data_IF_131834661026
#
_entry.id   IF_131834661026
#
_cell.length_a   1.000
_cell.length_b   1.000
_cell.length_c   1.000
_cell.angle_alpha   90.00
_cell.angle_beta   90.00
_cell.angle_gamma   90.00
#
_symmetry.space_group_name_H-M   'P 1'
#
loop_
_entity.id
_entity.type
_entity.pdbx_description
1 polymer ?
#
# COMPACT_ATOMS: atom_id res chain seq x y z
N UNK A 1 38.99 41.02 22.45
CA UNK A 1 38.77 40.23 23.39
C UNK A 1 39.05 38.91 22.46
N UNK A 2 39.50 37.37 22.91
CA UNK A 2 39.19 36.67 22.46
C UNK A 2 38.52 35.87 21.20
N UNK A 3 38.48 34.87 20.73
CA UNK A 3 36.65 34.50 19.85
C UNK A 3 36.32 33.85 21.05
N UNK A 4 37.30 32.61 22.01
CA UNK A 4 36.52 32.04 22.76
C UNK A 4 35.84 32.87 23.89
N UNK A 5 36.17 33.75 24.64
CA UNK A 5 36.03 34.75 25.46
C UNK A 5 34.78 35.31 24.66
N UNK A 6 34.33 35.81 23.66
CA UNK A 6 33.05 36.40 22.82
C UNK A 6 32.21 35.41 22.62
N UNK A 7 32.47 34.24 22.19
CA UNK A 7 31.60 32.88 22.47
C UNK A 7 30.81 32.32 23.92
N UNK A 8 31.96 32.24 25.03
CA UNK A 8 31.59 32.10 26.19
C UNK A 8 30.58 33.53 26.85
N UNK A 9 31.15 34.53 26.61
CA UNK A 9 30.12 35.94 26.61
C UNK A 9 28.51 35.78 26.27
N UNK A 10 28.66 35.62 25.19
CA UNK A 10 27.64 35.26 24.22
C UNK A 10 26.31 33.88 24.93
N UNK A 11 27.36 32.86 25.30
CA UNK A 11 26.61 31.92 26.07
C UNK A 11 26.36 30.71 24.87
N UNK A 12 27.51 30.83 24.24
CA UNK A 12 27.81 29.77 22.33
C UNK A 12 28.40 28.51 22.99
N UNK A 13 28.15 27.32 22.78
CA UNK A 13 29.37 26.48 22.75
C UNK A 13 30.05 26.26 21.76
N UNK A 14 31.35 26.78 21.12
CA UNK A 14 32.20 26.67 20.54
C UNK A 14 32.50 25.66 19.44
N UNK A 15 32.06 24.71 19.85
CA UNK A 15 32.03 23.33 19.75
C UNK A 15 30.84 23.43 18.38
N UNK A 16 29.57 23.66 18.73
CA UNK A 16 28.58 23.82 17.94
C UNK A 16 28.27 25.10 16.88
N UNK A 17 29.24 25.92 17.12
CA UNK A 17 29.20 27.51 16.25
C UNK A 17 29.85 27.37 15.34
N UNK A 18 29.78 27.87 14.19
CA UNK A 18 31.35 28.92 13.29
C UNK A 18 31.39 30.25 13.55
N UNK A 19 32.74 31.02 13.39
CA UNK A 19 33.14 32.20 13.38
C UNK A 19 33.47 32.86 12.43
N UNK A 20 32.90 33.55 12.04
CA UNK A 20 33.54 34.22 10.52
C UNK A 20 33.83 35.78 11.52
N UNK A 21 35.26 36.46 11.21
CA UNK A 21 35.26 37.88 11.44
C UNK A 21 35.91 38.73 10.13
N UNK A 22 35.66 39.59 9.62
CA UNK A 22 35.16 40.48 8.55
C UNK A 22 36.08 39.69 7.29
N UNK A 23 34.59 38.49 6.87
CA UNK A 23 34.55 37.62 5.72
C UNK A 23 35.38 36.34 5.50
N UNK A 24 36.35 36.46 6.52
CA UNK A 24 37.18 35.31 6.97
C UNK A 24 36.48 34.25 8.04
N UNK A 25 36.34 33.21 7.47
CA UNK A 25 36.21 32.16 8.51
C UNK A 25 37.85 31.85 9.48
N UNK A 26 36.92 31.81 10.94
CA UNK A 26 38.47 31.75 11.66
C UNK A 26 38.13 30.31 11.97
N UNK A 27 39.29 29.47 11.93
CA UNK A 27 39.33 27.78 12.40
C UNK A 27 39.19 27.68 13.70
N UNK A 28 38.44 26.60 14.28
CA UNK A 28 38.35 26.69 15.66
C UNK A 28 39.44 26.06 16.56
N UNK A 29 40.85 25.63 15.50
CA UNK A 29 41.92 25.66 16.58
C UNK A 29 42.50 27.20 16.93
N UNK A 30 42.36 28.09 16.40
CA UNK A 30 42.54 29.64 16.38
C UNK A 30 41.46 30.51 17.29
N UNK A 31 40.18 29.70 17.51
CA UNK A 31 39.59 30.56 18.70
C UNK A 31 40.08 31.24 19.85
N UNK A 32 40.85 30.08 20.44
CA UNK A 32 41.35 31.17 21.53
C UNK A 32 42.43 32.10 21.43
N UNK A 33 43.47 32.12 20.48
CA UNK A 33 44.21 32.94 19.73
C UNK A 33 44.01 34.34 19.15
N UNK A 34 42.72 34.30 18.07
CA UNK A 34 42.27 34.88 17.45
C UNK A 34 41.64 35.99 18.34
N UNK A 35 42.26 37.72 18.35
CA UNK A 35 41.89 38.86 19.01
C UNK A 35 40.47 39.41 17.71
N UNK A 36 39.08 39.78 18.34
CA UNK A 36 38.56 40.47 18.00
C UNK A 36 38.49 42.03 18.69
N UNK A 37 38.54 43.16 17.76
CA UNK A 37 39.25 44.40 17.95
C UNK A 37 37.58 45.26 17.79
N UNK A 38 37.79 46.40 18.01
CA UNK A 38 36.62 47.41 17.82
C UNK A 38 36.42 47.90 16.30
N UNK A 39 35.69 47.65 15.85
CA UNK A 39 35.49 47.89 14.36
C UNK A 39 35.39 46.59 13.79
N UNK A 40 35.51 45.71 14.33
CA UNK A 40 35.23 43.91 13.58
C UNK A 40 33.77 44.02 13.07
N UNK A 41 33.64 43.30 12.09
CA UNK A 41 32.68 42.50 11.75
C UNK A 41 32.14 41.36 11.79
N UNK A 42 31.96 40.58 12.78
CA UNK A 42 31.75 39.52 13.16
C UNK A 42 30.10 38.68 12.93
N UNK A 43 30.18 37.58 12.51
CA UNK A 43 29.32 36.68 11.93
C UNK A 43 29.27 35.23 12.63
N UNK A 44 28.35 34.48 13.26
CA UNK A 44 28.73 33.65 14.26
C UNK A 44 27.40 32.43 13.70
N UNK A 45 27.96 31.28 13.50
CA UNK A 45 26.44 30.65 12.82
C UNK A 45 26.84 29.50 13.30
N UNK A 46 25.63 28.61 13.15
CA UNK A 46 24.86 27.50 13.66
C UNK A 46 24.46 26.38 13.12
N UNK A 47 24.44 25.25 13.16
CA UNK A 47 23.35 24.56 12.16
C UNK A 47 21.98 24.90 12.98
N UNK A 48 20.79 25.01 11.78
CA UNK A 48 19.34 25.29 12.48
C UNK A 48 18.58 24.30 11.86
N UNK A 49 18.04 23.31 12.91
CA UNK A 49 16.99 22.08 12.97
C UNK A 49 15.65 22.61 13.07
N UNK A 50 15.14 22.29 12.64
CA UNK A 50 13.33 22.22 12.85
C UNK A 50 13.46 21.07 13.78
N UNK A 51 12.15 22.10 14.66
CA UNK A 51 11.75 20.71 16.19
C UNK A 51 10.62 21.66 17.35
N UNK A 52 9.26 21.83 16.70
CA UNK A 52 8.46 22.09 18.16
C UNK A 52 8.10 20.71 18.73
N UNK A 53 8.28 20.35 19.72
CA UNK A 53 8.27 19.37 20.26
C UNK A 53 6.50 18.60 20.12
N UNK A 54 6.69 17.74 19.64
CA UNK A 54 5.35 17.27 19.20
C UNK A 54 5.46 15.54 20.15
N UNK A 55 5.37 14.84 20.92
CA UNK A 55 5.48 13.66 21.65
C UNK A 55 5.17 13.14 19.64
N UNK A 56 5.33 12.10 19.84
CA UNK A 56 4.88 11.08 18.76
C UNK A 56 4.03 10.04 19.44
N UNK A 57 2.61 9.76 19.14
CA UNK A 57 2.01 8.75 19.64
C UNK A 57 2.38 7.35 19.87
N UNK A 58 2.11 6.45 20.57
CA UNK A 58 2.62 4.62 20.45
C UNK A 58 1.62 4.34 19.64
N UNK A 59 2.20 3.20 18.96
CA UNK A 59 2.04 2.46 17.74
C UNK A 59 0.44 2.28 18.05
N UNK A 60 -0.41 2.40 17.46
CA UNK A 60 -1.43 1.63 17.48
C UNK A 60 -1.16 0.56 16.72
N UNK A 61 -2.37 -0.40 17.42
CA UNK A 61 -2.50 -1.77 16.33
C UNK A 61 -3.54 -1.73 15.24
N UNK A 62 -2.59 -1.54 14.20
CA UNK A 62 -3.05 -0.80 12.63
C UNK A 62 -3.26 -1.99 11.86
N UNK A 63 -4.28 -2.78 11.91
CA UNK A 63 -4.90 -3.89 11.31
C UNK A 63 -6.20 -3.78 10.73
N UNK A 64 -6.31 -4.41 9.83
CA UNK A 64 -8.04 -4.18 9.08
C UNK A 64 -8.83 -5.33 9.72
N UNK A 65 -10.06 -5.32 9.65
CA UNK A 65 -10.92 -6.93 8.97
C UNK A 65 -12.02 -6.86 8.13
N UNK A 66 -12.18 -7.77 7.41
CA UNK A 66 -13.14 -8.34 6.74
C UNK A 66 -13.71 -9.47 6.97
N UNK A 67 -14.90 -9.28 6.69
CA UNK A 67 -15.71 -10.91 7.26
C UNK A 67 -15.66 -11.23 8.32
N UNK A 68 -15.49 -10.74 9.53
CA UNK A 68 -15.56 -10.77 11.01
C UNK A 68 -13.68 -11.60 11.61
N UNK A 69 -13.10 -11.89 10.57
CA UNK A 69 -11.99 -11.78 10.65
C UNK A 69 -10.51 -10.58 10.39
N UNK A 70 -9.78 -10.36 11.60
CA UNK A 70 -8.79 -9.67 11.72
C UNK A 70 -7.25 -10.26 10.77
N UNK A 71 -6.94 -9.33 10.02
CA UNK A 71 -5.62 -9.11 9.20
C UNK A 71 -4.49 -8.05 9.70
N UNK A 72 -3.70 -8.77 10.06
CA UNK A 72 -2.04 -7.64 9.89
C UNK A 72 -1.46 -6.95 8.38
N UNK A 73 -1.14 -8.12 7.47
CA UNK A 73 -0.91 -7.42 6.27
C UNK A 73 -2.25 -7.35 5.61
N UNK A 74 -1.93 -5.72 5.17
CA UNK A 74 -2.89 -4.92 3.94
C UNK A 74 -2.37 -5.70 2.44
N UNK A 75 -1.27 -6.50 2.29
CA UNK A 75 -1.16 -7.14 0.95
C UNK A 75 -1.62 -8.53 1.10
N UNK A 76 -2.88 -8.38 -0.24
CA UNK A 76 -2.82 -9.50 -0.75
C UNK A 76 -2.60 -10.33 -2.28
N UNK A 77 -2.50 -11.30 -1.96
CA UNK A 77 -1.68 -11.81 -3.31
C UNK A 77 -2.25 -12.90 -3.84
N UNK A 78 -2.02 -12.77 -5.55
CA UNK A 78 -2.23 -14.04 -6.03
C UNK A 78 -1.19 -15.10 -6.21
N UNK A 79 -2.18 -16.50 -7.15
CA UNK A 79 -1.47 -17.58 -7.13
C UNK A 79 -0.68 -17.91 -8.61
N UNK A 80 -1.72 -17.13 -9.50
CA UNK A 80 -1.44 -17.71 -10.91
C UNK A 80 -0.14 -16.47 -11.36
N UNK A 81 0.55 -17.53 -12.60
CA UNK A 81 1.52 -17.01 -13.34
C UNK A 81 2.56 -17.03 -12.84
N UNK A 82 3.26 -17.66 -11.89
CA UNK A 82 4.48 -18.13 -11.21
C UNK A 82 5.37 -19.14 -12.03
N UNK A 83 6.53 -18.99 -12.30
CA UNK A 83 6.93 -20.29 -13.03
C UNK A 83 6.92 -21.97 -12.28
N UNK A 84 6.92 -21.88 -10.85
CA UNK A 84 6.48 -23.21 -10.38
C UNK A 84 5.71 -22.50 -8.62
N UNK A 85 5.19 -23.65 -8.67
CA UNK A 85 4.26 -23.70 -6.99
C UNK A 85 5.27 -22.73 -6.08
N UNK A 86 6.65 -23.90 -5.83
CA UNK A 86 7.62 -23.66 -5.11
C UNK A 86 7.85 -21.74 -5.13
N UNK A 87 8.09 -21.24 -6.04
CA UNK A 87 8.49 -19.72 -6.57
C UNK A 87 6.68 -19.03 -5.53
N UNK A 88 5.74 -19.36 -6.06
CA UNK A 88 4.71 -18.93 -5.71
C UNK A 88 4.69 -19.23 -4.19
N UNK A 89 4.89 -20.10 -3.84
CA UNK A 89 4.95 -20.38 -1.82
C UNK A 89 6.10 -18.91 -1.52
N UNK A 90 7.17 -18.98 -2.05
CA UNK A 90 8.70 -18.04 -1.87
C UNK A 90 7.70 -17.03 -2.10
N UNK A 91 7.65 -16.53 -2.68
CA UNK A 91 7.18 -14.97 -2.99
C UNK A 91 5.96 -14.47 -2.11
N UNK A 92 4.86 -16.00 -1.58
CA UNK A 92 3.49 -15.28 -0.52
C UNK A 92 4.65 -15.14 0.67
N UNK A 93 5.56 -15.80 1.10
CA UNK A 93 6.20 -15.75 2.13
C UNK A 93 7.20 -14.40 2.17
N UNK A 94 7.65 -14.26 1.06
CA UNK A 94 7.93 -13.24 1.10
C UNK A 94 7.14 -11.62 1.29
N UNK A 95 5.98 -11.99 0.54
CA UNK A 95 5.13 -10.73 0.58
C UNK A 95 4.09 -10.05 2.07
N UNK A 96 4.58 -11.66 3.18
CA UNK A 96 4.09 -11.60 4.33
C UNK A 96 2.41 -11.47 4.13
N UNK A 97 2.11 -12.10 3.21
CA UNK A 97 0.51 -12.17 2.96
C UNK A 97 -0.61 -12.88 3.50
N UNK A 98 -1.11 -11.97 4.18
CA UNK A 98 -2.29 -13.19 5.22
C UNK A 98 -3.30 -14.11 4.31
N UNK A 99 -3.82 -13.38 2.72
CA UNK A 99 -5.09 -13.35 2.37
C UNK A 99 -4.40 -13.96 0.62
N UNK A 100 -4.43 -14.45 0.25
CA UNK A 100 -4.50 -15.47 -0.49
C UNK A 100 -5.41 -16.02 -1.86
N UNK A 101 -5.34 -15.17 -2.74
CA UNK A 101 -6.90 -15.28 -4.03
C UNK A 101 -6.20 -16.57 -4.69
N UNK A 102 -6.92 -17.66 -5.15
CA UNK A 102 -6.53 -18.96 -5.68
C UNK A 102 -7.63 -19.04 -6.80
N UNK A 103 -7.56 -19.35 -7.73
CA UNK A 103 -8.78 -19.76 -8.84
C UNK A 103 -8.73 -21.16 -9.07
N UNK A 104 -10.32 -21.38 -9.47
CA UNK A 104 -11.07 -22.63 -8.99
C UNK A 104 -10.90 -23.20 -10.58
N UNK A 105 -9.94 -24.17 -10.40
CA UNK A 105 -9.66 -24.95 -11.98
C UNK A 105 -10.37 -26.67 -11.58
N UNK A 106 -10.35 -27.01 -12.85
CA UNK A 106 -10.54 -28.01 -13.28
C UNK A 106 -9.10 -29.33 -13.37
N UNK A 107 -9.11 -30.71 -12.25
CA UNK A 107 -7.81 -31.00 -11.83
C UNK A 107 -8.30 -31.67 -13.34
N UNK A 108 -6.67 -32.56 -13.53
CA UNK A 108 -6.63 -33.51 -14.74
C UNK A 108 -6.64 -34.70 -14.43
N UNK A 109 -8.24 -35.30 -14.68
CA UNK A 109 -8.45 -36.68 -13.83
C UNK A 109 -7.44 -37.53 -14.63
N UNK A 110 -6.80 -37.37 -16.05
CA UNK A 110 -5.72 -38.08 -17.05
C UNK A 110 -4.45 -38.39 -16.35
N UNK A 111 -4.36 -37.42 -14.98
CA UNK A 111 -2.82 -37.09 -15.20
C UNK A 111 -2.69 -36.54 -13.12
N UNK A 112 -3.24 -38.09 -12.47
CA UNK A 112 -3.43 -37.82 -11.21
C UNK A 112 -2.08 -37.43 -9.83
N UNK A 113 -1.26 -37.39 -10.91
CA UNK A 113 0.33 -37.12 -10.03
C UNK A 113 0.04 -35.51 -9.89
N UNK A 114 -0.38 -34.90 -10.33
CA UNK A 114 -0.04 -33.50 -11.11
C UNK A 114 -0.06 -32.66 -9.69
N UNK A 115 1.08 -31.89 -9.70
CA UNK A 115 1.15 -31.03 -8.17
C UNK A 115 0.14 -30.38 -7.70
N UNK A 116 -0.39 -30.19 -6.65
CA UNK A 116 -1.65 -29.19 -6.44
C UNK A 116 -0.90 -28.08 -5.31
N UNK A 117 -1.56 -26.81 -5.67
CA UNK A 117 -1.71 -26.00 -5.07
C UNK A 117 -1.15 -25.93 -3.50
N UNK A 118 -1.94 -26.73 -3.18
CA UNK A 118 -2.32 -26.98 -1.87
C UNK A 118 -1.31 -27.95 -0.84
N UNK A 119 -0.36 -28.20 -1.64
CA UNK A 119 0.82 -29.24 -1.25
C UNK A 119 2.01 -28.14 -0.80
N UNK A 120 1.84 -27.15 -1.40
CA UNK A 120 2.85 -25.65 -1.06
C UNK A 120 2.54 -24.87 -0.75
N UNK A 121 1.09 -24.31 -0.54
CA UNK A 121 0.48 -23.57 0.33
C UNK A 121 -0.73 -23.89 1.32
N UNK A 122 -0.30 -23.74 2.29
CA UNK A 122 -1.09 -24.74 3.40
C UNK A 122 -2.79 -23.76 3.63
N UNK A 123 -3.70 -23.92 3.40
CA UNK A 123 -4.66 -23.35 3.60
C UNK A 123 -4.89 -23.18 5.14
N UNK A 124 -4.24 -24.13 6.36
CA UNK A 124 -4.50 -23.67 7.20
C UNK A 124 -3.52 -22.94 7.69
N UNK A 125 -2.43 -22.43 6.97
CA UNK A 125 -1.11 -21.42 7.45
C UNK A 125 -1.63 -19.56 6.43
N UNK A 126 -2.93 -19.86 5.31
CA UNK A 126 -2.87 -18.81 5.15
C UNK A 126 -4.47 -18.57 4.78
N UNK A 127 -5.28 -17.69 4.57
CA UNK A 127 -6.86 -18.00 4.36
C UNK A 127 -6.72 -17.88 2.98
N UNK A 128 -7.34 -18.68 2.53
CA UNK A 128 -7.74 -18.78 0.58
C UNK A 128 -8.44 -18.08 0.45
N UNK A 129 -8.59 -17.47 -0.46
CA UNK A 129 -9.95 -16.44 -1.24
C UNK A 129 -10.17 -17.00 -3.02
N UNK A 130 -10.95 -17.60 -2.94
CA UNK A 130 -11.40 -18.39 -4.05
C UNK A 130 -11.98 -17.58 -5.10
N UNK A 131 -11.37 -17.22 -6.24
CA UNK A 131 -12.17 -16.19 -7.13
C UNK A 131 -13.30 -16.81 -8.41
N UNK A 132 -13.80 -16.07 -8.96
CA UNK A 132 -14.32 -16.06 -10.50
C UNK A 132 -13.52 -15.60 -11.63
N UNK A 133 -11.99 -15.64 -11.22
CA UNK A 133 -11.19 -15.38 -13.00
C UNK A 133 -11.38 -16.36 -14.15
N UNK A 134 -11.44 -15.18 -15.12
CA UNK A 134 -12.19 -16.02 -16.57
C UNK A 134 -13.68 -16.52 -16.48
N UNK A 135 -14.51 -15.86 -15.47
CA UNK A 135 -15.75 -15.97 -15.75
C UNK A 135 -16.16 -14.26 -16.57
N UNK A 136 -16.99 -15.03 -17.29
CA UNK A 136 -17.40 -13.61 -18.29
C UNK A 136 -19.34 -13.32 -18.21
N UNK A 137 -20.24 -14.30 -16.95
CA UNK A 137 -21.28 -14.56 -16.71
C UNK A 137 -21.50 -14.79 -15.13
N UNK A 138 -22.87 -13.94 -14.71
CA UNK A 138 -23.00 -14.01 -13.55
C UNK A 138 -22.97 -15.80 -13.02
N UNK A 139 -23.73 -16.21 -13.79
CA UNK A 139 -24.02 -17.84 -14.72
C UNK A 139 -22.89 -18.82 -13.76
N UNK A 140 -21.33 -18.45 -14.83
CA UNK A 140 -20.39 -19.16 -14.41
C UNK A 140 -19.53 -18.51 -13.31
N UNK A 141 -19.50 -17.65 -12.62
CA UNK A 141 -19.28 -17.00 -11.40
C UNK A 141 -19.94 -17.59 -10.48
N UNK A 142 -21.32 -17.86 -10.33
CA UNK A 142 -22.06 -18.62 -9.11
C UNK A 142 -21.57 -20.17 -8.88
N UNK A 143 -21.62 -20.73 -10.31
CA UNK A 143 -21.35 -22.06 -10.19
C UNK A 143 -20.01 -22.73 -9.98
N UNK A 144 -19.01 -21.72 -9.98
CA UNK A 144 -17.57 -21.51 -9.74
C UNK A 144 -17.63 -21.06 -8.17
N UNK A 145 -17.64 -20.20 -7.64
CA UNK A 145 -18.16 -20.04 -6.01
C UNK A 145 -18.97 -20.99 -5.42
N UNK A 146 -19.68 -21.62 -5.66
CA UNK A 146 -20.40 -22.78 -5.30
C UNK A 146 -19.41 -24.07 -5.31
N UNK A 147 -18.90 -24.14 -6.53
CA UNK A 147 -17.67 -25.52 -6.56
C UNK A 147 -16.80 -25.23 -5.64
N UNK A 148 -16.39 -23.87 -5.48
CA UNK A 148 -15.24 -23.61 -4.39
C UNK A 148 -15.61 -24.00 -2.96
N UNK A 149 -17.15 -23.44 -2.13
CA UNK A 149 -17.65 -23.81 -1.28
C UNK A 149 -17.35 -25.52 -0.74
N UNK A 150 -17.82 -26.06 -1.98
CA UNK A 150 -18.24 -27.87 -1.90
C UNK A 150 -16.81 -28.13 -1.41
N UNK A 151 -15.60 -27.94 -2.26
CA UNK A 151 -14.53 -27.98 -2.66
C UNK A 151 -13.87 -28.20 -1.09
N UNK A 152 -13.86 -27.35 -0.64
CA UNK A 152 -13.29 -27.00 0.64
C UNK A 152 -13.77 -25.91 1.86
N UNK A 153 -15.00 -25.60 1.76
CA UNK A 153 -16.00 -24.85 2.71
C UNK A 153 -15.46 -23.42 3.08
N UNK A 154 -15.35 -23.18 1.78
CA UNK A 154 -14.71 -21.70 1.68
C UNK A 154 -15.97 -20.77 1.32
N UNK A 155 -16.54 -19.78 2.70
CA UNK A 155 -17.52 -18.64 1.99
C UNK A 155 -17.19 -17.02 1.91
N UNK A 156 -15.93 -17.21 2.36
CA UNK A 156 -14.89 -16.08 2.08
C UNK A 156 -14.55 -15.88 0.32
N UNK A 157 -15.20 -15.30 -0.58
CA UNK A 157 -15.20 -15.46 -1.45
C UNK A 157 -14.66 -13.84 -2.41
N UNK A 158 -13.80 -14.59 -3.19
CA UNK A 158 -13.45 -12.86 -4.32
C UNK A 158 -14.77 -12.99 -5.51
N UNK A 159 -15.66 -12.54 -6.08
CA UNK A 159 -16.01 -11.94 -7.12
C UNK A 159 -15.60 -11.21 -7.99
N UNK A 160 -15.77 -11.92 -9.30
CA UNK A 160 -14.79 -11.11 -10.54
C UNK A 160 -15.46 -11.61 -11.76
N UNK A 161 -16.41 -10.93 -12.33
CA UNK A 161 -17.02 -10.99 -13.28
C UNK A 161 -16.57 -10.09 -14.81
N UNK A 162 -15.97 -10.36 -15.81
CA UNK A 162 -14.99 -10.13 -16.83
C UNK A 162 -16.46 -9.56 -17.96
N UNK A 163 -16.49 -8.11 -18.53
CA UNK A 163 -17.44 -8.25 -19.74
C UNK A 163 -16.87 -8.27 -20.99
N UNK A 164 -15.08 -8.46 -20.95
CA UNK A 164 -14.61 -9.15 -22.20
C UNK A 164 -12.93 -9.48 -22.60
N UNK A 165 -12.86 -10.29 -23.52
CA UNK A 165 -10.92 -10.79 -23.09
C UNK A 165 -10.01 -10.21 -23.13
N UNK A 166 -10.32 -8.56 -24.21
CA UNK A 166 -9.24 -8.10 -24.56
C UNK A 166 -8.93 -6.61 -23.35
N UNK A 167 -9.90 -6.35 -22.84
CA UNK A 167 -9.81 -5.16 -21.65
C UNK A 167 -9.48 -5.74 -20.23
N UNK A 168 -10.28 -7.41 -19.89
CA UNK A 168 -10.56 -7.53 -18.59
C UNK A 168 -10.97 -6.41 -17.63
N UNK A 169 -11.80 -5.80 -18.16
CA UNK A 169 -12.76 -4.93 -17.47
C UNK A 169 -13.75 -5.36 -16.90
N UNK A 170 -14.64 -5.50 -15.68
CA UNK A 170 -15.89 -5.57 -15.35
C UNK A 170 -16.96 -5.35 -16.03
N UNK A 171 -18.00 -6.25 -16.01
CA UNK A 171 -19.52 -6.43 -16.53
C UNK A 171 -19.85 -6.19 -15.15
N UNK A 172 -20.65 -5.05 -14.53
CA UNK A 172 -20.82 -4.31 -13.40
C UNK A 172 -22.33 -5.23 -13.54
N UNK A 173 -23.44 -5.06 -14.60
CA UNK A 173 -24.79 -6.08 -14.79
C UNK A 173 -24.78 -7.08 -14.07
N UNK A 174 -23.68 -7.61 -14.61
CA UNK A 174 -23.37 -9.29 -14.48
C UNK A 174 -22.62 -9.06 -12.79
N UNK A 175 -22.04 -8.52 -12.10
CA UNK A 175 -21.13 -8.19 -11.01
C UNK A 175 -22.84 -8.02 -10.11
N UNK A 176 -23.16 -6.69 -10.10
CA UNK A 176 -24.20 -7.12 -9.47
C UNK A 176 -25.16 -8.14 -9.20
N UNK A 177 -25.63 -8.95 -10.34
CA UNK A 177 -26.50 -9.99 -9.94
C UNK A 177 -26.39 -11.28 -9.53
N UNK A 178 -24.75 -11.55 -10.06
CA UNK A 178 -24.28 -12.51 -8.75
C UNK A 178 -23.64 -12.04 -7.59
N UNK A 179 -23.19 -10.56 -7.58
CA UNK A 179 -23.33 -10.30 -6.13
C UNK A 179 -24.77 -10.75 -4.98
N UNK A 180 -25.97 -10.26 -5.68
CA UNK A 180 -26.86 -10.62 -4.95
C UNK A 180 -27.29 -12.20 -4.28
N UNK A 181 -27.04 -12.93 -5.57
CA UNK A 181 -27.21 -14.17 -5.52
C UNK A 181 -26.26 -14.80 -4.33
N UNK A 182 -25.10 -14.40 -4.29
CA UNK A 182 -24.50 -14.98 -3.86
C UNK A 182 -23.97 -14.26 -2.44
N UNK A 183 -24.51 -13.41 -1.56
CA UNK A 183 -25.34 -12.65 -0.43
C UNK A 183 -26.64 -13.62 0.20
N UNK A 184 -27.78 -13.88 -0.98
CA UNK A 184 -28.67 -14.79 -0.52
C UNK A 184 -28.41 -16.08 -0.35
N UNK A 185 -27.08 -16.31 -0.56
CA UNK A 185 -26.55 -17.98 -0.31
C UNK A 185 -25.76 -17.95 0.74
N UNK A 186 -25.52 -16.90 1.73
CA UNK A 186 -24.37 -16.32 2.56
C UNK A 186 -23.27 -16.42 2.22
N UNK A 187 -22.48 -15.54 1.27
CA UNK A 187 -21.44 -16.14 0.51
C UNK A 187 -21.30 -14.70 1.41
N UNK A 188 -19.43 -14.39 2.17
CA UNK A 188 -19.02 -13.52 2.32
C UNK A 188 -17.94 -12.78 1.02
N UNK A 189 -19.12 -11.92 0.32
CA UNK A 189 -18.30 -11.51 -1.03
C UNK A 189 -17.31 -10.56 -0.92
N UNK A 190 -16.04 -10.57 -1.67
CA UNK A 190 -15.64 -9.67 -1.79
C UNK A 190 -15.27 -9.45 -3.20
N UNK A 191 -15.59 -7.77 -3.71
CA UNK A 191 -16.11 -7.38 -4.98
C UNK A 191 -15.01 -6.54 -5.93
N UNK A 192 -14.87 -7.46 -7.15
CA UNK A 192 -14.11 -6.51 -7.99
C UNK A 192 -14.77 -5.74 -8.92
N UNK A 193 -14.73 -4.61 -8.52
CA UNK A 193 -15.56 -3.67 -9.42
C UNK A 193 -14.81 -2.72 -9.92
N UNK A 194 -15.45 -1.90 -11.35
CA UNK A 194 -14.90 -0.64 -11.63
C UNK A 194 -14.39 0.45 -11.07
N UNK A 195 -14.03 1.91 -10.95
CA UNK A 195 -13.95 2.63 -9.75
C UNK A 195 -14.94 3.33 -10.30
N UNK A 196 -16.20 3.19 -10.53
CA UNK A 196 -17.62 4.28 -10.39
C UNK A 196 -17.54 4.02 -8.42
N UNK A 197 -18.15 5.25 -8.11
CA UNK A 197 -18.42 5.75 -6.61
C UNK A 197 -19.72 5.10 -6.50
N UNK A 198 -20.95 4.83 -7.60
CA UNK A 198 -21.82 5.17 -7.06
C UNK A 198 -22.74 3.20 -7.46
N UNK A 199 -21.70 2.50 -7.84
CA UNK A 199 -21.90 1.23 -7.79
C UNK A 199 -21.17 0.35 -6.65
N UNK A 200 -19.91 0.90 -6.84
CA UNK A 200 -19.04 0.51 -5.26
C UNK A 200 -20.16 0.95 -3.89
N UNK A 201 -20.69 1.61 -4.11
CA UNK A 201 -22.20 2.00 -3.02
C UNK A 201 -22.93 1.21 -3.29
N UNK A 202 -23.17 0.54 -4.07
CA UNK A 202 -24.64 -0.28 -4.17
C UNK A 202 -24.00 -1.74 -3.68
N UNK A 203 -22.95 -1.87 -4.32
CA UNK A 203 -22.68 -3.65 -4.08
C UNK A 203 -22.03 -3.22 -1.91
N UNK A 204 -21.91 -2.65 -1.57
CA UNK A 204 -21.69 -2.38 -0.05
C UNK A 204 -23.27 -2.50 0.23
N UNK A 205 -24.26 -1.96 0.05
CA UNK A 205 -25.65 -1.53 0.33
C UNK A 205 -26.26 -3.15 0.45
N UNK A 206 -25.49 -3.51 -0.78
CA UNK A 206 -26.15 -5.20 -0.77
C UNK A 206 -25.66 -5.99 0.13
N UNK A 207 -24.68 -5.67 0.62
CA UNK A 207 -23.61 -6.47 1.79
C UNK A 207 -22.57 -7.22 1.56
N UNK A 208 -21.69 -6.65 0.33
CA UNK A 208 -20.58 -7.08 0.27
C UNK A 208 -19.91 -7.23 1.20
N UNK A 209 -18.82 -7.92 1.68
CA UNK A 209 -17.88 -7.88 2.77
C UNK A 209 -16.62 -6.99 2.23
N UNK A 210 -16.17 -6.84 1.36
CA UNK A 210 -15.40 -5.29 0.89
C UNK A 210 -15.13 -5.53 -0.46
N UNK A 211 -15.17 -3.93 -0.79
CA UNK A 211 -14.91 -3.68 -2.08
C UNK A 211 -13.93 -3.42 -2.60
N UNK A 212 -13.62 -3.68 -3.84
CA UNK A 212 -12.57 -3.78 -4.78
C UNK A 212 -12.29 -3.24 -6.27
N UNK A 213 -12.20 -1.72 -6.21
CA UNK A 213 -12.35 -0.87 -7.14
C UNK A 213 -11.10 -1.34 -7.97
N UNK A 214 -10.99 -1.39 -9.21
CA UNK A 214 -9.69 -1.34 -10.22
C UNK A 214 -8.65 -0.03 -10.17
N UNK A 215 -7.20 -0.13 -10.09
CA UNK A 215 -6.29 0.59 -10.33
C UNK A 215 -6.47 1.21 -11.75
N UNK A 216 -6.75 0.17 -12.51
CA UNK A 216 -6.71 0.33 -13.61
C UNK A 216 -6.68 -1.62 -14.63
N UNK A 217 -6.82 -1.47 -15.91
CA UNK A 217 -7.22 -2.86 -16.85
C UNK A 217 -6.34 -4.27 -16.02
N UNK A 218 -6.68 -5.45 -15.56
CA UNK A 218 -5.86 -6.66 -15.07
C UNK A 218 -4.75 -6.76 -16.25
N UNK A 219 -3.83 -6.70 -15.33
CA UNK A 219 -2.02 -6.91 -15.99
C UNK A 219 -1.58 -5.92 -16.52
N UNK A 220 -2.13 -4.97 -16.61
CA UNK A 220 -1.54 -3.29 -17.64
C UNK A 220 -0.67 -2.71 -16.95
N UNK A 221 -0.31 -3.10 -15.62
CA UNK A 221 0.83 -2.16 -14.51
C UNK A 221 0.60 -1.40 -14.55
N UNK A 222 -0.21 -0.29 -15.54
CA UNK A 222 -0.46 0.87 -15.90
C UNK A 222 -0.86 2.10 -14.18
N UNK A 223 -0.96 1.13 -12.90
CA UNK A 223 -1.01 2.01 -11.75
C UNK A 223 -1.61 2.93 -11.58
N UNK A 224 -2.49 3.64 -10.52
CA UNK A 224 -4.14 3.82 -10.32
C UNK A 224 -4.20 5.10 -11.39
N UNK A 225 -4.96 4.49 -11.81
CA UNK A 225 -5.53 5.92 -12.98
C UNK A 225 -6.57 7.11 -12.84
N UNK A 226 -7.13 6.69 -11.88
CA UNK A 226 -8.11 7.51 -11.09
C UNK A 226 -8.34 7.60 -10.11
N UNK A 227 -7.46 8.38 -9.79
CA UNK A 227 -6.79 8.67 -7.61
C UNK A 227 -8.40 9.03 -6.94
N UNK A 228 -9.12 10.23 -7.69
CA UNK A 228 -10.28 10.87 -7.18
C UNK A 228 -11.16 10.06 -6.68
N UNK A 229 -11.70 8.75 -7.88
CA UNK A 229 -12.67 8.10 -8.14
C UNK A 229 -12.32 7.27 -6.64
N UNK A 230 -10.95 6.46 -6.31
CA UNK A 230 -10.56 5.40 -5.65
C UNK A 230 -10.76 6.27 -4.44
N UNK A 231 -10.49 7.66 -4.11
CA UNK A 231 -10.80 8.19 -2.94
C UNK A 231 -12.06 9.03 -2.51
N UNK A 232 -12.73 9.01 -3.38
CA UNK A 232 -14.55 8.91 -3.16
C UNK A 232 -15.07 7.70 -2.82
N UNK A 233 -14.53 6.44 -3.25
CA UNK A 233 -14.80 4.93 -2.78
C UNK A 233 -14.15 4.67 -1.49
N UNK A 234 -13.53 5.46 -1.03
CA UNK A 234 -12.34 5.31 0.34
C UNK A 234 -13.49 6.43 1.63
N UNK A 235 -13.45 7.83 1.10
CA UNK A 235 -14.10 8.49 2.12
C UNK A 235 -15.60 8.00 2.19
N UNK A 236 -16.47 7.09 1.33
CA UNK A 236 -17.94 7.02 1.53
C UNK A 236 -17.77 5.49 2.11
N UNK A 237 -17.11 4.47 1.99
CA UNK A 237 -17.31 3.39 2.15
C UNK A 237 -17.13 2.90 3.74
N UNK A 238 -17.88 1.84 4.33
CA UNK A 238 -18.17 1.45 5.87
C UNK A 238 -17.42 -0.26 5.36
N UNK A 239 -17.16 -0.67 4.72
CA UNK A 239 -16.53 -1.56 4.49
C UNK A 239 -15.23 -1.54 4.03
N UNK A 240 -14.17 -2.69 4.29
CA UNK A 240 -12.80 -2.56 3.79
C UNK A 240 -12.78 -1.89 1.89
N UNK A 241 -12.24 -1.00 1.80
CA UNK A 241 -11.37 -0.82 0.30
C UNK A 241 -10.21 -1.57 0.05
N UNK A 242 -10.21 -2.16 -1.00
CA UNK A 242 -9.07 -2.59 -1.16
C UNK A 242 -8.71 -2.93 -2.79
N UNK A 243 -7.36 -1.64 -3.46
CA UNK A 243 -7.10 -1.62 -4.92
C UNK A 243 -6.93 -2.70 -5.35
N UNK A 244 -7.30 -3.73 -6.58
CA UNK A 244 -7.57 -4.30 -6.94
C UNK A 244 -6.96 -4.38 -8.44
N UNK A 245 -5.97 -4.97 -8.66
CA UNK A 245 -5.44 -4.76 -9.91
C UNK A 245 -5.06 -3.53 -10.60
N UNK A 246 -4.07 -3.67 -11.77
CA UNK A 246 -3.96 -2.47 -12.34
C UNK A 246 -2.32 -1.93 -11.65
N UNK A 247 -2.04 -2.61 -10.75
CA UNK A 247 -1.21 -2.05 -10.07
C UNK A 247 0.50 -2.68 -10.62
N UNK A 248 1.25 -1.79 -10.74
CA UNK A 248 2.59 -2.27 -12.02
C UNK A 248 3.69 -2.27 -11.09
N UNK A 249 4.10 -1.34 -9.59
CA UNK A 249 5.14 -1.62 -9.49
C UNK A 249 4.73 -1.22 -7.91
N UNK A 250 5.72 -1.16 -6.50
CA UNK A 250 5.69 -0.60 -5.56
C UNK A 250 4.98 0.41 -5.20
N UNK A 251 5.33 1.95 -6.06
CA UNK A 251 4.97 3.03 -5.30
C UNK A 251 3.41 2.98 -6.21
N UNK A 252 3.03 2.13 -7.25
CA UNK A 252 1.39 2.65 -7.01
C UNK A 252 0.70 1.65 -6.14
N UNK A 253 1.18 0.98 -5.08
CA UNK A 253 0.68 0.06 -3.82
C UNK A 253 0.61 1.24 -2.82
N UNK A 254 2.05 1.71 -3.05
CA UNK A 254 2.45 2.89 -1.34
C UNK A 254 1.46 4.14 -1.85
N UNK A 255 0.94 4.64 -2.97
CA UNK A 255 -0.28 5.61 -3.40
C UNK A 255 -1.89 4.88 -2.95
N UNK A 256 -1.61 3.78 -3.30
CA UNK A 256 -3.21 3.32 -2.45
C UNK A 256 -3.58 3.58 -1.48
N UNK A 257 -2.51 3.28 -0.56
CA UNK A 257 -2.39 3.11 0.88
C UNK A 257 -2.51 4.43 1.37
N UNK A 258 -1.62 5.15 0.59
CA UNK A 258 -1.70 6.83 0.99
C UNK A 258 -3.31 7.82 0.39
N UNK A 259 -3.78 7.11 -0.31
CA UNK A 259 -5.20 7.56 -0.53
C UNK A 259 -6.14 6.88 0.50
N UNK A 260 -5.83 6.10 1.29
CA UNK A 260 -6.85 5.46 2.53
C UNK A 260 -7.40 4.56 2.42
N UNK A 261 -6.93 3.23 1.65
CA UNK A 261 -7.36 2.19 1.25
C UNK A 261 -6.64 1.51 2.54
N UNK A 262 -8.13 0.26 2.46
CA UNK A 262 -7.57 -0.40 3.41
C UNK A 262 -6.47 -2.22 3.62
N UNK A 263 -6.18 -2.16 2.31
CA UNK A 263 -5.34 -2.62 1.51
C UNK A 263 -5.56 -2.82 0.25
N UNK A 264 -4.25 -4.09 -0.48
CA UNK A 264 -4.14 -3.83 -1.94
C UNK A 264 -4.10 -5.46 -2.31
N UNK A 265 -4.71 -5.80 -3.40
CA UNK A 265 -4.85 -7.41 -4.19
C UNK A 265 -4.10 -6.74 -5.27
N UNK A 266 -3.04 -7.71 -5.62
CA UNK A 266 -1.94 -8.24 -6.81
C UNK A 266 -1.86 -9.29 -7.26
N UNK A 267 -1.42 -9.26 -8.24
CA UNK A 267 -0.95 -10.77 -8.84
C UNK A 267 0.34 -10.67 -9.67
N UNK A 268 -0.29 -9.73 -11.04
CA UNK A 268 0.74 -9.97 -12.31
C UNK A 268 1.63 -9.19 -12.00
N UNK A 269 1.86 -8.08 -11.57
CA UNK A 269 2.81 -7.38 -10.61
C UNK A 269 4.33 -7.73 -10.23
N UNK A 270 3.70 -9.17 -9.15
CA UNK A 270 4.73 -9.89 -8.44
C UNK A 270 5.07 -10.89 -9.55
N UNK A 271 4.42 -11.77 -9.82
CA UNK A 271 4.26 -13.00 -10.82
C UNK A 271 5.48 -12.84 -11.96
N UNK A 272 5.16 -12.01 -12.77
CA UNK A 272 5.51 -11.54 -14.03
C UNK A 272 7.15 -10.92 -13.94
N UNK A 273 7.60 -10.00 -12.43
CA UNK A 273 8.92 -9.49 -12.18
C UNK A 273 10.27 -10.71 -12.42
N UNK A 274 10.76 -9.76 -12.97
CA UNK A 274 12.21 -10.95 -12.79
C UNK A 274 12.53 -11.49 -11.98
N UNK A 275 12.27 -10.95 -11.03
CA UNK A 275 12.57 -11.25 -9.98
C UNK A 275 11.60 -11.44 -8.38
N UNK A 276 10.18 -12.28 -8.73
CA UNK A 276 9.38 -12.07 -7.81
C UNK A 276 9.24 -12.01 -6.14
N UNK A 277 10.00 -13.10 -5.64
CA UNK A 277 10.02 -12.73 -4.39
C UNK A 277 11.23 -11.89 -4.12
N UNK A 278 11.61 -11.23 -4.58
CA UNK A 278 12.00 -9.63 -4.32
C UNK A 278 11.00 -8.44 -5.09
N UNK A 279 10.42 -8.75 -5.70
CA UNK A 279 8.93 -8.35 -5.93
C UNK A 279 7.97 -7.63 -4.74
N UNK A 280 7.86 -9.19 -4.38
CA UNK A 280 6.46 -9.76 -3.49
C UNK A 280 7.23 -9.30 -2.21
N UNK A 281 8.49 -8.81 -1.56
CA UNK A 281 8.90 -8.12 -0.42
C UNK A 281 9.00 -6.80 -0.94
N UNK A 282 9.03 -6.21 -2.13
CA UNK A 282 9.18 -4.73 -2.12
C UNK A 282 7.84 -4.09 -1.93
N UNK A 283 6.95 -5.04 -2.82
CA UNK A 283 5.09 -4.77 -2.58
C UNK A 283 4.78 -4.55 -0.53
N UNK A 284 5.48 -5.65 -0.09
CA UNK A 284 5.27 -5.54 1.30
C UNK A 284 5.37 -4.09 1.81
N UNK A 285 6.83 -3.89 1.74
CA UNK A 285 7.35 -2.68 2.31
C UNK A 285 6.82 -1.31 1.66
N UNK A 286 5.93 -1.32 0.59
CA UNK A 286 5.38 -0.16 0.15
C UNK A 286 3.97 -0.12 0.19
N UNK A 287 3.09 -1.12 0.56
CA UNK A 287 2.02 -1.13 1.53
C UNK A 287 2.19 -0.60 2.98
N UNK A 288 3.04 -1.26 3.79
CA UNK A 288 3.53 -0.60 5.09
C UNK A 288 3.70 0.74 5.02
N UNK A 289 4.77 1.35 4.13
CA UNK A 289 5.34 2.30 4.54
C UNK A 289 4.14 4.06 3.97
N UNK A 290 3.08 3.38 2.92
CA UNK A 290 2.17 3.80 2.35
C UNK A 290 0.91 4.27 3.50
N UNK A 291 0.52 2.98 4.18
CA UNK A 291 0.17 2.96 5.33
C UNK A 291 0.35 3.98 6.21
N UNK A 292 1.76 3.97 6.63
CA UNK A 292 2.28 4.73 7.34
C UNK A 292 2.55 5.94 7.06
N UNK A 293 2.33 6.86 5.78
CA UNK A 293 2.11 7.70 5.48
C UNK A 293 1.14 8.24 5.67
N UNK A 294 -0.02 7.71 5.48
CA UNK A 294 -1.25 7.91 5.43
C UNK A 294 -1.75 8.43 7.18
N UNK A 295 -1.13 7.46 8.05
CA UNK A 295 -1.34 7.68 9.55
C UNK A 295 -0.69 8.53 10.17
N UNK A 296 0.50 9.02 9.63
CA UNK A 296 1.19 10.06 10.00
C UNK A 296 0.28 11.53 9.44
N UNK A 297 -0.22 11.48 8.79
CA UNK A 297 -0.95 12.64 7.68
C UNK A 297 0.06 13.79 6.91
N UNK A 298 0.83 13.32 5.79
CA UNK A 298 1.54 13.99 4.91
C UNK A 298 1.20 15.42 4.94
N UNK A 299 2.49 16.34 4.43
CA UNK A 299 2.07 17.72 4.30
C UNK A 299 1.49 18.38 3.78
N UNK A 300 1.12 19.19 3.58
CA UNK A 300 -0.07 20.12 3.05
C UNK A 300 0.53 19.90 1.46
N UNK A 301 0.14 20.05 0.24
CA UNK A 301 0.41 20.59 -0.78
C UNK A 301 0.95 21.67 -1.08
N UNK A 302 1.91 22.68 -1.37
CA UNK A 302 1.61 23.87 -1.89
C UNK A 302 1.65 23.98 -3.60
N UNK A 303 1.69 25.23 -3.81
CA UNK A 303 1.30 25.59 -5.42
C UNK A 303 2.95 26.49 -5.31
N UNK A 304 3.75 27.27 -4.55
CA UNK A 304 5.00 27.80 -4.55
C UNK A 304 5.43 26.63 -3.40
N UNK A 305 7.17 27.17 -3.60
CA UNK A 305 7.98 26.85 -2.68
C UNK A 305 7.87 27.23 -1.10
N UNK A 306 8.35 27.17 0.00
CA UNK A 306 7.50 27.58 1.38
C UNK A 306 9.26 27.73 1.64
N UNK A 307 10.08 28.53 1.70
CA UNK A 307 11.06 28.63 2.77
C UNK A 307 11.05 26.89 4.16
N UNK A 308 11.94 25.85 3.81
CA UNK A 308 11.34 25.03 5.38
C UNK A 308 12.22 26.06 6.70
N UNK A 309 13.58 26.36 6.27
CA UNK A 309 13.99 26.94 7.88
C UNK A 309 13.57 28.96 7.58
N UNK A 310 13.46 29.23 9.24
CA UNK A 310 12.70 30.83 9.87
C UNK A 310 13.61 31.84 9.05
N UNK A 311 13.12 32.46 8.49
CA UNK A 311 14.22 33.78 7.64
C UNK A 311 14.72 34.62 8.17
N UNK A 312 14.85 34.67 9.46
CA UNK A 312 15.72 34.81 10.73
C UNK A 312 16.73 34.66 10.94
N UNK A 313 17.61 34.77 10.62
CA UNK A 313 19.16 34.29 10.66
C UNK A 313 19.60 33.93 9.27
N UNK A 314 18.89 34.31 7.99
CA UNK A 314 19.85 34.07 6.77
C UNK A 314 20.92 35.06 6.34
N UNK A 315 22.22 34.59 5.77
CA UNK A 315 23.29 35.22 5.97
C UNK A 315 23.44 35.62 4.26
#
# INVERSE_FOLDING_TARGET
MTVDRLLDTLGLDPAKVAFERNREIVPKSAYGDTLVGEGDQVEVVHFIGGGEGHAGAAPEDDGFTVAGRRFTSRLIVGTGKYASFEQTRDAIAASGAEIVTVAVRRVNISDPDQPMLMDYVDPKAVTYLPNTAGCFTADDALRTLRLAREAGGWDLVKLEVLGDKKTLYPDMRETLKAARTLLDEGFQVMVYTSDDPILCKELEDMGCAAIMPLGAPIGSGLGLQNKVNIRLIVEQSRVPVLVDAGVGTASDAAVAMELGCDGVLMNTAIAEARDPVRMARAMKLAVEAGRDAYLAGRMKTKRYADPSSPLGGLI
#
